data_IF_789411323756
#
_entry.id   IF_789411323756
#
_cell.length_a   1.000
_cell.length_b   1.000
_cell.length_c   1.000
_cell.angle_alpha   90.00
_cell.angle_beta   90.00
_cell.angle_gamma   90.00
#
_symmetry.space_group_name_H-M   'P 1'
#
loop_
_entity.id
_entity.type
_entity.pdbx_description
1 polymer ?
#
# COMPACT_ATOMS: atom_id res chain seq x y z
N UNK A 1 7.93 -9.39 -11.20
CA UNK A 1 8.16 -8.22 -10.99
C UNK A 1 8.21 -7.19 -11.95
N UNK A 2 8.70 -7.26 -13.20
CA UNK A 2 9.29 -6.15 -13.97
C UNK A 2 8.27 -6.24 -15.15
N UNK A 3 7.48 -6.99 -15.50
CA UNK A 3 6.50 -6.97 -16.04
C UNK A 3 5.10 -6.86 -15.67
N UNK A 4 4.75 -7.52 -14.11
CA UNK A 4 3.86 -6.14 -13.60
C UNK A 4 3.98 -5.26 -13.32
N UNK A 5 5.07 -4.21 -13.74
CA UNK A 5 5.12 -2.70 -13.39
C UNK A 5 4.38 -2.36 -14.67
N UNK A 6 4.95 -3.40 -15.73
CA UNK A 6 4.36 -2.84 -17.37
C UNK A 6 3.52 -2.55 -17.21
N UNK A 7 2.98 -3.75 -16.37
CA UNK A 7 1.00 -4.30 -17.00
C UNK A 7 0.37 -3.13 -15.92
N UNK A 8 0.88 -3.09 -15.00
CA UNK A 8 -0.15 -2.32 -14.40
C UNK A 8 -0.05 -0.87 -14.30
N UNK A 9 0.50 -0.07 -15.51
CA UNK A 9 0.32 0.83 -16.15
C UNK A 9 0.63 2.27 -15.12
N UNK A 10 0.02 3.50 -15.25
CA UNK A 10 0.58 4.57 -14.96
C UNK A 10 0.42 4.45 -13.16
N UNK A 11 -0.60 3.99 -12.84
CA UNK A 11 -1.38 3.60 -11.50
C UNK A 11 -0.01 3.11 -10.47
N UNK A 12 1.16 2.46 -10.87
CA UNK A 12 1.56 1.57 -10.10
C UNK A 12 2.55 2.38 -9.80
N UNK A 13 3.45 3.54 -10.26
CA UNK A 13 4.28 4.40 -9.88
C UNK A 13 3.72 5.15 -8.39
N UNK A 14 3.02 6.17 -8.79
CA UNK A 14 2.01 6.61 -7.09
C UNK A 14 2.09 6.04 -6.46
N UNK A 15 1.49 4.53 -6.34
CA UNK A 15 1.52 3.61 -5.66
C UNK A 15 2.68 3.61 -4.79
N UNK A 16 3.48 2.44 -5.64
CA UNK A 16 4.81 2.41 -4.57
C UNK A 16 5.62 3.38 -4.00
N UNK A 17 6.00 4.70 -4.80
CA UNK A 17 5.97 5.60 -4.29
C UNK A 17 5.78 5.58 -2.88
N UNK A 18 4.41 5.82 -2.82
CA UNK A 18 3.56 6.24 -1.33
C UNK A 18 3.30 5.03 -0.61
N UNK A 19 3.63 3.76 -0.84
CA UNK A 19 3.85 2.22 -0.17
C UNK A 19 5.35 2.23 0.26
N UNK A 20 6.30 3.09 -0.99
CA UNK A 20 7.88 2.67 -0.16
C UNK A 20 7.99 3.78 1.10
N UNK A 21 7.37 5.12 0.76
CA UNK A 21 7.25 6.57 1.74
C UNK A 21 6.88 5.73 3.07
N UNK A 22 5.18 4.85 2.73
CA UNK A 22 5.07 4.15 4.45
C UNK A 22 5.54 3.14 4.85
N UNK A 23 6.48 2.38 4.08
CA UNK A 23 7.35 1.37 4.93
C UNK A 23 8.65 1.89 5.37
N UNK A 24 8.80 3.03 4.75
CA UNK A 24 10.26 3.45 5.41
C UNK A 24 9.46 4.11 6.94
N UNK A 25 8.84 5.27 6.94
CA UNK A 25 7.96 5.55 7.96
C UNK A 25 7.56 4.30 8.75
N UNK A 26 6.77 3.40 8.95
CA UNK A 26 6.40 2.62 9.75
C UNK A 26 8.30 1.95 10.28
N UNK A 27 8.80 1.63 9.47
CA UNK A 27 10.34 0.78 9.89
C UNK A 27 11.06 2.13 10.75
N UNK A 28 10.61 3.02 10.44
CA UNK A 28 11.31 4.41 11.36
C UNK A 28 11.02 4.45 13.01
N UNK A 29 9.33 4.38 12.90
CA UNK A 29 8.62 4.52 13.99
C UNK A 29 9.02 3.13 14.77
N UNK A 30 9.08 2.11 14.47
CA UNK A 30 9.69 0.50 15.00
C UNK A 30 10.85 1.00 15.45
N UNK A 31 11.75 1.46 14.84
CA UNK A 31 13.11 1.77 15.65
C UNK A 31 13.13 2.75 16.46
N UNK A 32 12.42 3.93 16.46
CA UNK A 32 11.96 4.98 17.14
C UNK A 32 10.57 5.59 17.46
N UNK A 33 9.78 4.83 18.67
CA UNK A 33 8.46 5.13 18.70
C UNK A 33 8.04 6.51 19.07
N UNK A 34 7.83 7.44 18.48
CA UNK A 34 7.58 8.77 18.64
C UNK A 34 5.73 8.83 17.99
N UNK A 35 5.11 9.17 18.55
CA UNK A 35 4.00 9.85 18.62
C UNK A 35 3.48 10.54 17.40
N UNK A 36 4.53 11.13 17.02
CA UNK A 36 3.84 12.47 15.69
C UNK A 36 4.31 11.47 14.14
N UNK A 37 4.91 9.92 14.45
CA UNK A 37 4.54 9.14 13.09
C UNK A 37 3.21 8.72 12.85
N UNK A 38 2.46 8.69 13.56
CA UNK A 38 0.98 8.01 13.74
C UNK A 38 0.31 8.39 12.83
N UNK A 39 0.08 9.77 12.40
CA UNK A 39 -0.74 10.26 11.88
C UNK A 39 -0.19 10.59 10.25
N UNK A 40 1.07 10.55 10.04
CA UNK A 40 1.79 10.33 8.95
C UNK A 40 1.72 9.32 8.49
N UNK A 41 1.94 7.92 9.35
CA UNK A 41 1.67 6.51 8.83
C UNK A 41 0.12 6.63 7.94
N UNK A 42 -1.03 6.78 8.56
CA UNK A 42 -2.44 6.65 8.79
C UNK A 42 -2.78 7.17 7.41
N UNK A 43 -2.23 8.70 6.93
CA UNK A 43 -2.58 9.07 5.83
C UNK A 43 -1.92 8.72 4.99
N UNK A 44 -0.56 8.06 4.76
CA UNK A 44 0.60 7.30 3.64
C UNK A 44 -0.30 5.88 3.68
N UNK A 45 -0.73 5.32 4.31
CA UNK A 45 -1.43 4.08 4.26
C UNK A 45 -3.06 4.56 3.82
N UNK A 46 -3.48 5.45 3.67
CA UNK A 46 -4.57 5.74 3.08
C UNK A 46 -4.53 6.00 1.79
N UNK A 47 -3.40 7.41 1.40
CA UNK A 47 -2.77 7.65 -0.07
C UNK A 47 -2.30 6.48 -0.97
N UNK A 48 -1.52 5.32 -0.29
CA UNK A 48 -0.94 3.85 -1.01
C UNK A 48 -2.61 3.00 -1.33
N UNK A 49 -3.66 3.59 -0.45
CA UNK A 49 -4.74 2.33 -0.70
C UNK A 49 -5.80 3.14 -2.03
N UNK A 50 -5.61 4.47 -1.69
CA UNK A 50 -6.51 5.05 -2.98
C UNK A 50 -5.60 5.17 -4.44
N UNK A 51 -4.25 5.36 -4.20
CA UNK A 51 -3.70 5.18 -5.30
C UNK A 51 -3.44 3.73 -6.19
N UNK A 52 -3.36 2.78 -5.68
CA UNK A 52 -3.60 1.36 -5.92
C UNK A 52 -5.13 1.24 -6.48
N UNK A 53 -5.79 1.13 -5.63
CA UNK A 53 -7.55 1.42 -6.17
C UNK A 53 -7.81 2.53 -7.36
N UNK A 54 -7.22 3.56 -7.64
CA UNK A 54 -7.09 4.43 -8.54
C UNK A 54 -6.50 3.83 -10.12
N UNK A 55 -5.44 3.55 -9.34
CA UNK A 55 -4.60 2.65 -10.44
C UNK A 55 -6.07 1.73 -11.33
N UNK A 56 -6.08 0.90 -10.54
CA UNK A 56 -7.11 -0.08 -10.74
C UNK A 56 -8.39 0.03 -11.29
N UNK A 57 -9.19 1.16 -11.58
CA UNK A 57 -9.96 1.63 -12.19
C UNK A 57 -9.76 2.15 -13.27
N UNK A 58 -8.63 2.91 -13.49
CA UNK A 58 -8.05 3.55 -14.86
C UNK A 58 -7.87 2.59 -15.60
N UNK A 59 -7.27 1.98 -15.14
CA UNK A 59 -7.18 0.07 -15.97
C UNK A 59 -7.68 -0.51 -16.10
N UNK A 60 -9.04 -0.57 -15.82
CA UNK A 60 -10.43 -1.73 -16.32
C UNK A 60 -11.13 -0.37 -16.90
N UNK A 61 -10.81 0.86 -17.16
CA UNK A 61 -11.65 1.60 -17.96
C UNK A 61 -10.86 1.85 -19.31
N UNK A 62 -9.40 1.35 -19.39
CA UNK A 62 -8.60 1.39 -20.56
C UNK A 62 -9.07 0.21 -20.85
N UNK A 63 -8.72 -0.78 -20.08
CA UNK A 63 -9.49 -2.41 -21.01
C UNK A 63 -10.93 -2.41 -21.84
N UNK A 64 -12.02 -1.87 -20.91
CA UNK A 64 -13.34 -1.37 -21.91
C UNK A 64 -13.32 -0.78 -22.94
N UNK A 65 -12.22 0.58 -22.67
CA UNK A 65 -12.51 1.52 -24.09
C UNK A 65 -12.11 0.53 -25.65
N UNK A 66 -10.63 -0.34 -24.99
CA UNK A 66 -10.00 -0.96 -25.69
C UNK A 66 -10.83 -2.60 -26.26
N UNK A 67 -11.83 -3.02 -25.68
CA UNK A 67 -12.72 -3.80 -26.14
C UNK A 67 -13.52 -3.22 -26.69
N UNK A 68 -14.33 -2.58 -26.60
CA UNK A 68 -15.00 -1.54 -27.23
C UNK A 68 -14.80 -1.17 -28.46
N UNK A 69 -13.25 -1.34 -28.74
CA UNK A 69 -12.63 -0.98 -30.60
C UNK A 69 -11.35 -1.57 -30.86
N UNK A 70 -10.73 -0.87 -31.14
CA UNK A 70 -9.37 -1.63 -31.39
C UNK A 70 -9.34 -3.18 -30.90
N UNK A 71 -9.74 -4.03 -29.93
CA UNK A 71 -9.45 -5.39 -29.45
C UNK A 71 -11.29 -6.27 -29.57
N UNK A 72 -12.18 -5.33 -30.32
CA UNK A 72 -13.26 -5.79 -29.98
C UNK A 72 -13.71 -7.08 -31.01
N UNK A 73 -12.50 -7.53 -31.69
CA UNK A 73 -12.50 -8.84 -32.65
C UNK A 73 -12.08 -9.72 -31.66
N UNK A 74 -10.64 -9.36 -30.75
CA UNK A 74 -10.20 -10.26 -29.98
C UNK A 74 -11.56 -10.94 -28.87
N UNK A 75 -11.23 -12.54 -29.10
CA UNK A 75 -11.78 -13.45 -27.87
C UNK A 75 -11.97 -12.89 -26.31
N UNK A 76 -12.68 -13.42 -25.63
CA UNK A 76 -13.15 -12.84 -24.29
C UNK A 76 -11.29 -12.43 -23.31
N UNK A 77 -10.67 -13.85 -23.29
CA UNK A 77 -9.42 -13.60 -22.63
C UNK A 77 -8.82 -12.77 -22.76
N UNK A 78 -8.94 -11.57 -23.60
CA UNK A 78 -8.83 -10.40 -23.14
C UNK A 78 -8.77 -9.85 -22.30
N UNK A 79 -10.39 -9.93 -22.00
CA UNK A 79 -10.69 -9.49 -20.65
C UNK A 79 -9.97 -9.50 -19.27
N UNK A 80 -10.23 -10.95 -19.55
CA UNK A 80 -9.56 -12.04 -18.37
C UNK A 80 -7.86 -11.26 -18.02
N UNK A 81 -7.26 -11.88 -19.11
CA UNK A 81 -5.62 -10.62 -18.82
C UNK A 81 -6.04 -9.21 -18.30
N UNK A 82 -6.50 -8.43 -19.21
CA UNK A 82 -6.19 -7.05 -18.77
C UNK A 82 -7.04 -6.61 -17.22
N UNK A 83 -7.95 -7.51 -16.90
CA UNK A 83 -8.59 -7.93 -15.17
C UNK A 83 -7.37 -8.11 -14.62
N UNK A 84 -6.32 -9.11 -14.91
CA UNK A 84 -5.46 -9.47 -13.83
C UNK A 84 -4.54 -8.36 -14.10
N UNK A 85 -4.34 -7.74 -15.16
CA UNK A 85 -3.10 -6.73 -15.20
C UNK A 85 -3.82 -5.55 -14.12
N UNK A 86 -4.67 -4.84 -14.33
CA UNK A 86 -5.20 -3.55 -13.56
C UNK A 86 -5.18 -4.39 -12.05
N UNK A 87 -5.30 -5.39 -11.42
CA UNK A 87 -5.40 -5.86 -10.08
C UNK A 87 -4.02 -6.19 -9.73
N UNK A 88 -2.97 -6.20 -10.44
CA UNK A 88 -1.69 -5.58 -9.78
C UNK A 88 -1.36 -4.32 -8.92
N UNK A 89 -2.17 -3.24 -9.22
CA UNK A 89 -1.88 -2.18 -8.60
C UNK A 89 -2.69 -2.36 -7.22
N UNK A 90 -3.44 -3.08 -6.90
CA UNK A 90 -4.34 -2.76 -5.68
C UNK A 90 -3.54 -4.16 -4.65
N UNK A 91 -2.91 -4.85 -6.00
CA UNK A 91 -1.78 -5.76 -4.87
C UNK A 91 -0.72 -5.56 -4.56
N UNK A 92 -0.12 -4.47 -4.91
CA UNK A 92 1.21 -3.80 -4.95
C UNK A 92 0.45 -2.80 -3.39
N UNK A 93 -0.52 -1.89 -3.66
CA UNK A 93 -0.74 -1.33 -2.40
C UNK A 93 -1.29 -2.16 -1.29
N UNK A 94 -2.24 -3.09 -1.23
CA UNK A 94 -1.87 -4.41 -0.19
C UNK A 94 -0.72 -4.80 0.24
N UNK A 95 0.06 -5.41 -0.04
CA UNK A 95 1.36 -5.62 0.23
C UNK A 95 2.15 -4.71 0.52
N UNK A 96 2.55 -3.35 -0.20
CA UNK A 96 2.96 -2.10 0.70
C UNK A 96 2.49 -2.29 2.14
N UNK A 97 0.80 -1.50 2.54
CA UNK A 97 0.24 -1.63 3.44
C UNK A 97 0.15 -2.82 4.58
N UNK A 98 0.31 -3.83 3.96
CA UNK A 98 0.35 -5.02 4.79
C UNK A 98 2.06 -5.36 5.64
N UNK A 99 3.18 -5.09 4.83
CA UNK A 99 4.63 -5.32 5.44
C UNK A 99 4.53 -3.88 6.47
N UNK A 100 3.83 -2.66 5.92
CA UNK A 100 3.85 -1.49 6.80
C UNK A 100 2.99 -1.26 7.95
N UNK A 101 2.28 -1.88 7.96
CA UNK A 101 0.99 -2.20 9.26
C UNK A 101 2.10 -3.41 10.09
N UNK A 102 2.58 -4.43 9.65
CA UNK A 102 3.64 -5.23 10.43
C UNK A 102 4.72 -4.39 11.19
N UNK A 103 5.04 -3.62 10.67
CA UNK A 103 6.47 -2.72 11.05
C UNK A 103 5.61 -1.89 12.01
N UNK A 104 4.85 -1.11 11.47
CA UNK A 104 3.88 -0.56 12.74
C UNK A 104 3.78 -1.24 14.15
N UNK A 105 2.89 -2.50 14.02
CA UNK A 105 2.64 -3.31 15.27
C UNK A 105 3.99 -3.48 16.38
N UNK A 106 5.02 -3.68 15.83
CA UNK A 106 6.22 -3.81 16.41
C UNK A 106 6.86 -2.59 17.10
N UNK A 107 6.49 -1.87 16.67
CA UNK A 107 6.64 -0.38 17.10
C UNK A 107 5.53 0.46 18.30
N UNK A 108 4.42 -0.17 17.99
CA UNK A 108 3.72 0.04 18.68
C UNK A 108 3.79 -0.74 20.51
N UNK A 109 4.41 -2.30 19.72
CA UNK A 109 4.22 -2.82 20.70
C UNK A 109 5.50 -2.62 22.23
N UNK A 110 6.70 -1.84 21.40
CA UNK A 110 8.18 -1.46 21.84
C UNK A 110 7.51 -0.49 22.74
N UNK A 111 6.40 0.62 22.31
CA UNK A 111 6.24 1.85 23.04
C UNK A 111 5.21 1.21 24.05
N UNK A 112 4.58 0.47 23.70
CA UNK A 112 4.17 -0.42 25.25
C UNK A 112 4.68 -0.66 26.22
N UNK A 113 5.88 -1.42 26.17
CA UNK A 113 7.02 -1.87 27.03
C UNK A 113 7.42 -0.77 27.58
N UNK A 114 8.13 0.10 26.85
CA UNK A 114 8.49 1.57 27.64
C UNK A 114 7.61 1.82 28.47
N UNK A 115 6.05 2.62 28.20
CA UNK A 115 5.04 2.83 29.18
C UNK A 115 4.95 1.90 29.88
N UNK A 116 4.94 0.96 30.66
CA UNK A 116 4.74 -0.23 31.63
C UNK A 116 6.38 -0.70 32.35
N UNK A 117 7.31 -0.03 31.74
CA UNK A 117 8.37 -0.11 32.66
C UNK A 117 8.53 1.21 33.10
N UNK A 118 8.29 1.98 32.45
CA UNK A 118 7.79 3.85 33.43
C UNK A 118 7.36 3.42 34.59
N UNK A 119 5.98 3.26 34.20
CA UNK A 119 4.94 3.15 35.20
C UNK A 119 5.34 1.86 36.50
N UNK A 120 5.99 0.74 36.44
CA UNK A 120 7.06 0.43 37.14
C UNK A 120 8.30 0.70 37.85
N UNK A 121 8.10 2.10 37.74
CA UNK A 121 9.43 2.94 38.12
C UNK A 121 8.81 4.25 39.73
N UNK A 122 7.31 4.11 39.18
CA UNK A 122 6.68 5.60 39.70
C UNK A 122 6.79 5.11 41.27
N UNK A 123 7.29 5.39 42.20
CA UNK A 123 6.53 4.79 43.92
C UNK A 123 5.62 5.41 44.05
N UNK A 124 4.67 4.43 44.49
CA UNK A 124 3.29 5.15 45.35
C UNK A 124 3.80 6.10 46.55
N UNK A 125 3.15 7.21 46.43
CA UNK A 125 3.62 8.36 47.53
C UNK A 125 2.30 8.00 48.10
#
# INVERSE_FOLDING_TARGET
>A
MREAFIAGGFGMYPTFIAGLALLLTSARYASRPESRYIPLMITLGLFTLFAGSLGFVTGIMNLMRAYAGPLADQGPSVLYLGFQEALHNVALALLLTTMSALAASVGAWRLAQQARAAAATVPVR
#
